data_IF_498129463283
#
_entry.id   IF_498129463283
#
_cell.length_a   1.000
_cell.length_b   1.000
_cell.length_c   1.000
_cell.angle_alpha   90.00
_cell.angle_beta   90.00
_cell.angle_gamma   90.00
#
_symmetry.space_group_name_H-M   'P 1'
#
loop_
_entity.id
_entity.type
_entity.pdbx_description
1 polymer ?
#
# COMPACT_ATOMS: atom_id res chain seq x y z
N UNK A 1 -20.11 2.23 15.49
CA UNK A 1 -20.79 1.35 15.75
C UNK A 1 -20.39 1.24 18.03
N UNK A 2 -19.18 1.56 18.24
CA UNK A 2 -18.72 1.59 19.10
C UNK A 2 -19.71 3.08 20.46
N UNK A 3 -19.76 4.01 19.84
CA UNK A 3 -19.93 4.87 20.29
C UNK A 3 -21.82 4.52 20.27
N UNK A 4 -22.59 4.18 19.18
CA UNK A 4 -23.98 3.81 19.42
C UNK A 4 -24.14 2.45 20.34
N UNK A 5 -23.57 1.58 20.62
CA UNK A 5 -23.72 0.65 21.57
C UNK A 5 -23.20 1.59 22.66
N UNK A 6 -22.45 2.62 22.81
CA UNK A 6 -22.72 2.85 24.36
C UNK A 6 -23.82 3.81 24.83
N UNK A 7 -24.06 3.92 23.56
CA UNK A 7 -25.42 5.22 23.80
C UNK A 7 -26.97 4.32 24.14
N UNK A 8 -27.00 2.57 23.80
CA UNK A 8 -27.92 2.05 23.69
C UNK A 8 -28.98 1.96 22.49
N UNK A 9 -27.99 2.24 21.46
CA UNK A 9 -28.64 2.04 19.89
C UNK A 9 -28.63 1.07 19.55
N UNK A 10 -27.85 0.20 20.11
CA UNK A 10 -27.26 -1.07 19.34
C UNK A 10 -27.47 -1.90 20.72
N UNK A 11 -27.67 -3.69 20.02
CA UNK A 11 -28.08 -5.04 21.10
C UNK A 11 -26.01 -5.03 20.76
N UNK A 12 -26.21 -6.02 21.59
CA UNK A 12 -24.44 -6.51 21.86
C UNK A 12 -24.36 -7.40 20.22
N UNK A 13 -25.68 -8.45 20.37
CA UNK A 13 -25.47 -9.21 19.25
C UNK A 13 -25.25 -8.16 17.70
N UNK A 14 -25.72 -7.67 17.38
CA UNK A 14 -25.92 -6.49 16.28
C UNK A 14 -24.60 -5.63 16.61
N UNK A 15 -23.86 -5.17 17.78
CA UNK A 15 -22.63 -5.07 17.41
C UNK A 15 -21.32 -6.26 17.04
N UNK A 16 -22.00 -7.44 17.66
CA UNK A 16 -20.82 -8.44 16.98
C UNK A 16 -21.17 -8.48 15.57
N UNK A 17 -22.48 -8.96 14.98
CA UNK A 17 -22.46 -9.27 14.02
C UNK A 17 -22.03 -7.93 13.32
N UNK A 18 -21.86 -6.74 13.67
CA UNK A 18 -21.42 -5.22 12.79
C UNK A 18 -19.73 -5.53 12.69
N UNK A 19 -19.29 -5.96 14.03
CA UNK A 19 -17.42 -6.59 13.75
C UNK A 19 -17.21 -7.59 13.33
N UNK A 20 -17.86 -8.66 13.28
CA UNK A 20 -17.70 -9.88 12.37
C UNK A 20 -17.96 -9.74 10.80
N UNK A 21 -18.37 -8.39 10.73
CA UNK A 21 -18.56 -8.14 9.04
C UNK A 21 -17.47 -6.62 8.79
N UNK A 22 -16.55 -6.45 9.44
CA UNK A 22 -16.26 -4.63 9.49
C UNK A 22 -14.25 -5.68 8.65
N UNK A 23 -14.22 -6.73 8.84
CA UNK A 23 -13.18 -7.15 7.71
C UNK A 23 -13.89 -8.47 6.81
N UNK A 24 -14.66 -8.46 6.15
CA UNK A 24 -15.00 -9.55 5.17
C UNK A 24 -13.94 -10.49 4.68
N UNK A 25 -13.18 -10.06 4.22
CA UNK A 25 -11.91 -10.76 4.17
C UNK A 25 -10.35 -10.69 4.55
N UNK A 26 -9.45 -11.63 4.34
CA UNK A 26 -8.40 -11.51 4.81
C UNK A 26 -7.60 -10.51 3.60
N UNK A 27 -6.58 -9.90 4.23
CA UNK A 27 -5.34 -9.07 3.32
C UNK A 27 -5.89 -7.46 3.93
N UNK A 28 -5.41 -6.55 3.06
CA UNK A 28 -5.10 -4.84 2.84
C UNK A 28 -6.78 -5.03 3.95
N UNK A 29 -7.21 -4.22 4.43
CA UNK A 29 -8.35 -3.18 4.65
C UNK A 29 -9.13 -2.64 3.41
N UNK A 30 -10.26 -2.06 3.85
CA UNK A 30 -10.95 -1.55 2.30
C UNK A 30 -10.13 0.30 2.07
N UNK A 31 -9.17 0.47 3.16
CA UNK A 31 -8.55 1.69 3.47
C UNK A 31 -7.74 2.10 2.83
N UNK A 32 -6.91 3.10 2.06
CA UNK A 32 -5.80 3.25 1.96
C UNK A 32 -4.79 3.45 2.88
N UNK A 33 -4.66 2.47 3.76
CA UNK A 33 -3.86 2.79 4.95
C UNK A 33 -2.62 2.06 4.25
N UNK A 34 -1.93 1.32 5.57
CA UNK A 34 -0.11 1.26 5.94
C UNK A 34 -0.13 -0.05 4.98
N UNK A 35 -1.24 -0.64 4.83
CA UNK A 35 -0.59 -2.47 4.26
C UNK A 35 -0.78 -2.19 2.38
N UNK A 36 -2.22 -1.66 2.17
CA UNK A 36 -2.49 -1.34 0.55
C UNK A 36 -1.53 -0.01 0.16
N UNK A 37 -1.09 0.92 1.23
CA UNK A 37 -0.11 1.91 0.58
C UNK A 37 1.37 1.43 0.45
N UNK A 38 1.67 0.22 1.47
CA UNK A 38 3.10 -0.19 1.62
C UNK A 38 2.99 -1.24 0.00
N UNK A 39 1.79 -2.00 -0.08
CA UNK A 39 1.77 -2.59 -1.30
C UNK A 39 1.82 -2.07 -2.78
N UNK A 40 1.16 -0.94 -2.92
CA UNK A 40 1.06 -0.18 -4.07
C UNK A 40 2.91 0.79 -3.74
N UNK A 41 3.59 0.98 -2.92
CA UNK A 41 5.25 1.66 -3.09
C UNK A 41 6.07 0.25 -3.26
N UNK A 42 5.52 -0.44 -2.72
CA UNK A 42 6.49 -1.87 -2.89
C UNK A 42 7.07 -1.86 -4.66
N UNK A 43 5.39 -2.05 -5.07
CA UNK A 43 5.47 -2.08 -6.61
C UNK A 43 6.00 -0.90 -7.34
N UNK A 44 5.73 0.45 -6.87
CA UNK A 44 6.40 1.86 -7.66
C UNK A 44 7.91 1.55 -7.39
N UNK A 45 8.12 1.05 -6.56
CA UNK A 45 10.11 1.18 -6.16
C UNK A 45 10.23 -0.14 -7.22
N UNK A 46 9.80 -0.62 -7.60
CA UNK A 46 10.21 -2.30 -8.55
C UNK A 46 10.70 -3.30 -7.91
N UNK A 47 10.03 -3.37 -6.35
CA UNK A 47 9.97 -4.73 -5.32
C UNK A 47 9.21 -5.67 -5.78
N UNK A 48 8.09 -5.33 -6.63
CA UNK A 48 7.07 -6.19 -6.55
C UNK A 48 6.54 -6.20 -8.20
N UNK A 49 6.05 -7.24 -8.44
CA UNK A 49 5.59 -7.19 -9.69
C UNK A 49 4.77 -6.46 -9.96
N UNK A 50 4.44 -5.78 -11.16
CA UNK A 50 3.84 -5.02 -11.69
C UNK A 50 1.90 -5.29 -11.87
N UNK A 51 1.03 -4.55 -11.58
CA UNK A 51 -0.38 -5.26 -11.71
C UNK A 51 -0.73 -5.97 -9.98
N UNK A 52 0.90 -6.71 -8.76
CA UNK A 52 0.21 -6.99 -8.13
C UNK A 52 -0.41 -6.34 -7.04
N UNK A 53 0.15 -5.09 -6.59
CA UNK A 53 0.02 -4.32 -5.29
C UNK A 53 -1.62 -4.84 -5.12
N UNK A 54 -2.61 -4.05 -5.85
CA UNK A 54 -3.86 -4.07 -5.31
C UNK A 54 -5.16 -5.29 -5.89
N UNK A 55 -4.06 -6.31 -5.78
CA UNK A 55 -5.08 -7.78 -6.02
C UNK A 55 -5.76 -8.22 -4.71
N UNK A 56 -6.99 -8.24 -5.05
CA UNK A 56 -7.97 -8.90 -3.57
C UNK A 56 -7.31 -10.35 -3.27
N UNK A 57 -7.24 -10.13 -2.29
CA UNK A 57 -6.68 -11.09 -1.30
C UNK A 57 -7.40 -12.83 -1.65
N UNK A 58 -8.73 -12.54 -1.91
CA UNK A 58 -9.55 -13.99 -2.19
C UNK A 58 -9.12 -14.56 -3.84
N UNK A 59 -8.45 -13.54 -4.66
CA UNK A 59 -8.59 -13.69 -5.88
C UNK A 59 -7.44 -14.77 -5.73
N UNK A 60 -7.96 -15.95 -6.85
CA UNK A 60 -6.96 -16.97 -7.55
C UNK A 60 -5.59 -16.01 -8.29
N UNK A 61 -5.77 -15.22 -8.48
CA UNK A 61 -4.92 -13.97 -9.53
C UNK A 61 -3.77 -13.82 -8.64
N UNK A 62 -3.70 -13.78 -7.36
CA UNK A 62 -2.75 -13.42 -6.47
C UNK A 62 -1.79 -14.35 -6.16
N UNK A 63 -2.38 -15.70 -6.15
CA UNK A 63 -1.88 -17.01 -6.36
C UNK A 63 -0.60 -17.29 -7.51
N UNK A 64 -1.42 -16.56 -8.27
CA UNK A 64 -0.21 -16.62 -9.95
C UNK A 64 0.44 -15.86 -9.66
N UNK A 65 0.65 -14.45 -8.89
CA UNK A 65 1.49 -13.35 -8.74
C UNK A 65 2.42 -14.03 -8.05
N UNK A 66 2.02 -14.65 -6.59
CA UNK A 66 2.93 -15.37 -5.47
C UNK A 66 4.15 -16.14 -6.68
N UNK A 67 3.17 -16.90 -7.19
CA UNK A 67 4.31 -18.04 -8.33
C UNK A 67 5.29 -17.60 -9.15
N UNK A 68 4.87 -16.19 -9.57
CA UNK A 68 5.51 -15.64 -10.59
C UNK A 68 6.40 -15.06 -9.92
N UNK A 69 6.36 -14.19 -8.91
CA UNK A 69 7.65 -13.81 -8.04
C UNK A 69 8.69 -14.91 -7.87
N UNK A 70 8.01 -16.30 -7.50
CA UNK A 70 9.19 -17.27 -6.78
C UNK A 70 9.87 -17.73 -7.95
N UNK A 71 9.30 -17.50 -9.63
CA UNK A 71 10.11 -17.57 -10.53
C UNK A 71 11.36 -16.17 -10.93
N UNK A 72 10.81 -15.17 -10.95
CA UNK A 72 11.35 -14.11 -10.99
C UNK A 72 12.73 -13.69 -9.80
N UNK A 73 12.32 -14.00 -8.54
CA UNK A 73 13.43 -14.34 -7.82
C UNK A 73 14.90 -15.21 -7.82
N UNK A 74 14.33 -16.01 -8.84
CA UNK A 74 15.96 -16.76 -9.44
C UNK A 74 16.30 -16.44 -10.87
N UNK A 75 15.07 -15.59 -11.55
CA UNK A 75 15.98 -14.47 -12.35
C UNK A 75 16.88 -13.46 -11.75
N UNK A 76 16.42 -12.46 -10.76
CA UNK A 76 17.45 -11.66 -10.54
C UNK A 76 18.63 -12.01 -9.91
N UNK A 77 18.64 -13.28 -9.02
CA UNK A 77 19.90 -14.18 -9.12
C UNK A 77 20.77 -14.53 -9.88
N UNK A 78 20.38 -14.98 -11.06
CA UNK A 78 20.92 -14.89 -12.18
C UNK A 78 21.85 -13.78 -12.90
N UNK A 79 21.17 -13.07 -12.64
CA UNK A 79 21.92 -11.25 -13.39
C UNK A 79 22.63 -10.98 -11.98
N UNK A 80 22.38 -11.04 -10.80
CA UNK A 80 23.11 -10.42 -9.52
C UNK A 80 22.46 -9.22 -9.53
N UNK A 81 20.99 -9.54 -9.67
CA UNK A 81 20.14 -7.75 -9.71
C UNK A 81 19.78 -7.67 -8.09
N UNK A 82 20.43 -7.20 -7.86
CA UNK A 82 20.09 -6.76 -6.12
C UNK A 82 19.07 -5.62 -5.18
N UNK A 83 18.57 -5.60 -4.49
CA UNK A 83 17.40 -4.86 -3.93
C UNK A 83 18.26 -2.98 -4.09
N UNK A 84 19.08 -3.48 -3.84
CA UNK A 84 20.55 -1.61 -3.80
C UNK A 84 20.37 -1.53 -5.20
N UNK A 85 20.18 -2.19 -6.29
CA UNK A 85 20.37 -1.62 -7.89
C UNK A 85 19.19 -1.33 -8.19
N UNK A 86 17.86 -2.06 -7.95
CA UNK A 86 16.51 -1.56 -7.77
C UNK A 86 16.43 0.13 -7.02
N UNK A 87 16.66 0.27 -5.83
CA UNK A 87 16.49 1.31 -5.22
C UNK A 87 17.46 2.48 -5.08
N UNK A 88 17.26 2.84 -6.23
CA UNK A 88 17.77 4.13 -6.57
C UNK A 88 16.66 5.63 -6.15
N UNK A 89 17.99 6.79 -6.05
CA UNK A 89 17.28 7.69 -5.40
C UNK A 89 15.86 8.53 -6.47
N UNK A 90 15.57 7.63 -8.08
CA UNK A 90 14.35 8.17 -9.07
C UNK A 90 13.47 6.89 -8.35
N UNK A 91 13.74 5.84 -8.17
CA UNK A 91 12.71 4.51 -7.49
C UNK A 91 11.91 5.47 -6.76
N UNK A 92 12.87 6.01 -5.22
CA UNK A 92 12.27 6.28 -4.28
C UNK A 92 11.17 8.37 -4.33
N UNK A 93 11.50 8.49 -5.76
CA UNK A 93 10.62 9.55 -5.98
C UNK A 93 9.74 9.63 -6.73
N UNK A 94 9.78 8.31 -7.65
CA UNK A 94 8.33 7.89 -8.38
C UNK A 94 7.55 7.46 -7.20
N UNK A 95 8.16 6.80 -6.27
CA UNK A 95 7.07 6.33 -5.26
C UNK A 95 6.67 7.13 -4.32
N UNK A 96 7.47 8.33 -4.03
CA UNK A 96 6.64 9.06 -3.52
C UNK A 96 5.66 9.80 -4.66
N UNK A 97 5.95 10.31 -5.67
CA UNK A 97 4.74 10.72 -6.70
C UNK A 97 3.30 9.50 -6.55
N UNK A 98 3.64 8.44 -6.52
CA UNK A 98 2.62 7.36 -6.40
C UNK A 98 2.45 7.47 -5.07
N UNK A 99 2.60 7.76 -3.95
CA UNK A 99 1.98 8.21 -2.50
C UNK A 99 1.35 9.10 -2.91
N UNK A 100 1.51 10.48 -3.21
CA UNK A 100 0.71 11.41 -3.31
C UNK A 100 -0.18 11.50 -4.04
N UNK A 101 0.12 10.88 -5.41
CA UNK A 101 -1.57 9.81 -6.49
C UNK A 101 -2.63 9.61 -6.08
N UNK A 102 -2.08 8.81 -4.98
CA UNK A 102 -3.12 7.39 -4.54
C UNK A 102 -3.55 8.35 -3.09
N UNK A 103 -3.44 8.98 -2.11
CA UNK A 103 -3.52 9.76 -1.07
C UNK A 103 -2.99 8.61 0.11
N UNK A 104 -2.04 8.22 0.22
CA UNK A 104 -1.12 7.13 0.68
C UNK A 104 -1.39 7.31 2.55
N UNK A 105 -0.89 6.27 3.25
CA UNK A 105 -0.85 6.57 4.51
C UNK A 105 0.19 7.65 4.69
N UNK A 106 0.00 8.36 5.81
CA UNK A 106 1.26 8.98 6.30
C UNK A 106 2.78 8.35 7.26
N UNK A 107 2.29 6.58 7.53
CA UNK A 107 3.27 6.09 7.79
C UNK A 107 4.21 5.30 6.74
N UNK A 108 4.11 5.99 5.42
CA UNK A 108 5.18 5.50 4.25
C UNK A 108 6.24 6.72 4.59
N UNK A 109 5.87 8.38 5.51
CA UNK A 109 7.12 8.96 6.12
C UNK A 109 8.06 8.36 6.56
N UNK A 110 8.00 7.29 7.47
CA UNK A 110 8.45 6.59 7.96
C UNK A 110 9.62 4.87 7.75
N UNK A 111 8.17 4.51 7.41
CA UNK A 111 8.70 3.54 5.96
C UNK A 111 9.93 3.57 4.80
N UNK A 112 9.34 4.58 4.69
CA UNK A 112 10.37 5.02 2.63
C UNK A 112 11.96 5.41 2.96
N UNK A 113 11.89 6.54 3.65
CA UNK A 113 12.99 7.10 4.43
C UNK A 113 14.32 5.90 4.95
N UNK A 114 13.37 4.77 6.05
CA UNK A 114 14.10 4.04 6.58
C UNK A 114 14.56 2.74 5.79
N UNK A 115 13.86 2.64 4.77
CA UNK A 115 14.31 1.80 3.64
C UNK A 115 15.41 2.41 2.62
N UNK A 116 14.99 3.74 2.42
CA UNK A 116 16.36 4.13 1.66
C UNK A 116 17.30 4.04 2.48
N UNK A 117 17.40 4.58 3.45
CA UNK A 117 18.68 4.86 4.36
C UNK A 117 19.37 2.95 4.27
N UNK A 118 18.68 1.61 4.18
CA UNK A 118 19.03 0.91 4.18
C UNK A 118 19.80 0.28 2.61
N UNK A 119 19.31 0.86 2.09
CA UNK A 119 19.19 1.38 0.45
C UNK A 119 20.86 1.93 0.06
N UNK A 120 21.31 3.13 1.41
CA UNK A 120 22.40 4.05 1.04
C UNK A 120 21.77 5.18 0.03
N UNK A 121 20.77 5.63 0.04
CA UNK A 121 19.72 6.40 -0.70
C UNK A 121 19.27 7.29 0.22
N UNK A 122 19.81 8.71 0.08
CA UNK A 122 18.95 9.62 1.23
C UNK A 122 17.63 10.72 0.70
N UNK A 123 16.67 9.63 1.29
CA UNK A 123 15.47 10.47 1.54
C UNK A 123 15.02 10.95 2.72
N UNK A 124 14.01 12.09 2.46
CA UNK A 124 13.96 12.80 3.65
C UNK A 124 11.96 12.90 3.71
N UNK A 125 11.32 13.81 4.93
CA UNK A 125 10.48 14.20 4.81
C UNK A 125 10.43 15.25 3.82
N UNK A 126 11.05 16.02 3.87
CA UNK A 126 11.13 17.55 3.34
C UNK A 126 10.68 17.20 1.00
N UNK A 127 11.39 15.53 1.18
CA UNK A 127 11.28 15.26 -0.28
C UNK A 127 9.66 14.98 -0.63
N UNK A 128 9.03 14.29 -0.16
CA UNK A 128 7.33 13.85 0.58
C UNK A 128 6.83 15.43 0.34
N UNK A 129 7.39 16.66 1.40
CA UNK A 129 6.64 17.78 1.05
C UNK A 129 6.52 18.44 -0.48
N UNK A 130 7.98 18.59 -0.70
CA UNK A 130 8.18 18.81 -2.58
C UNK A 130 7.79 18.45 -3.52
N UNK A 131 7.05 16.56 -3.52
CA UNK A 131 6.79 16.49 -4.44
C UNK A 131 5.27 16.39 -4.78
N UNK A 132 4.56 16.01 -3.20
CA UNK A 132 3.25 16.36 -3.19
C UNK A 132 2.60 17.73 -3.26
N UNK A 133 3.30 19.07 -3.37
CA UNK A 133 3.12 19.97 -3.97
C UNK A 133 2.56 20.40 -4.83
N UNK A 134 3.31 18.82 -5.98
CA UNK A 134 3.14 18.99 -7.20
C UNK A 134 2.22 18.11 -8.07
N UNK A 135 2.00 16.91 -7.52
CA UNK A 135 0.98 15.56 -7.51
C UNK A 135 -0.14 15.96 -6.81
N UNK A 136 -1.21 16.10 -8.02
CA UNK A 136 -2.37 15.83 -7.73
C UNK A 136 -3.04 14.45 -7.15
N UNK A 137 -3.93 14.43 -5.65
CA UNK A 137 -4.60 13.18 -5.35
C UNK A 137 -5.93 13.27 -6.77
N UNK A 138 -5.07 11.72 -7.07
CA UNK A 138 -5.68 11.16 -8.28
C UNK A 138 -7.31 10.10 -7.80
N UNK A 139 -6.69 9.14 -6.69
CA UNK A 139 -7.91 8.12 -6.06
C UNK A 139 -8.78 8.51 -5.11
N UNK A 140 -9.84 8.32 -5.68
CA UNK A 140 -10.88 9.41 -4.93
C UNK A 140 -11.54 7.98 -3.85
N UNK A 141 -10.26 7.53 -2.98
CA UNK A 141 -10.57 5.94 -2.43
C UNK A 141 -10.10 6.90 -0.66
N UNK A 142 -11.27 5.67 0.24
CA UNK A 142 -11.13 5.99 1.53
C UNK A 142 -9.36 5.66 2.14
N UNK A 143 -8.80 6.71 3.29
CA UNK A 143 -8.98 7.22 4.29
C UNK A 143 -9.68 8.66 3.55
N UNK A 144 -8.85 9.55 2.91
CA UNK A 144 -9.06 10.68 1.75
C UNK A 144 -10.26 11.01 1.32
N UNK A 145 -10.64 10.11 0.33
CA UNK A 145 -11.33 9.88 -0.85
C UNK A 145 -13.07 9.15 -0.42
N UNK A 146 -14.06 8.84 -0.80
CA UNK A 146 -15.35 8.55 -0.75
C UNK A 146 -15.40 7.04 -0.96
N UNK A 147 -14.79 6.36 -1.85
CA UNK A 147 -14.50 4.90 -2.21
C UNK A 147 -13.81 3.74 -1.33
N UNK A 148 -14.54 2.64 -1.45
CA UNK A 148 -12.84 1.70 -0.24
C UNK A 148 -12.18 1.43 -1.68
N UNK A 149 -10.69 0.66 -1.39
CA UNK A 149 -9.56 0.73 -2.19
C UNK A 149 -10.06 -0.58 -3.17
N UNK A 150 -10.91 -1.34 -3.06
CA UNK A 150 -11.26 -2.22 -4.42
C UNK A 150 -11.87 -1.50 -5.43
N UNK A 151 -12.15 -0.09 -5.66
CA UNK A 151 -13.07 0.92 -6.50
C UNK A 151 -11.58 0.50 -7.54
N UNK A 152 -10.00 0.69 -6.98
CA UNK A 152 -9.05 0.70 -7.39
C UNK A 152 -8.24 -0.09 -8.26
N UNK A 153 -8.89 -1.28 -8.21
CA UNK A 153 -8.80 -2.43 -8.75
C UNK A 153 -9.07 -2.72 -9.75
#
# INVERSE_FOLDING_TARGET
MGAAFKRGELTEDELELAQRGACPTCGACQFMGSAATGQVLSEALGLALPGSALVPQPLTKLLRYARAAGKQILRLIAVDLTPRRILTREAFENAIVIHAAIGGSTNALLHVPAIAQEAGVEVTVDDFDRIHRQVPVLANVKSTGRYPVEYFW
#
